data_IF_856542142894
#
_entry.id   IF_856542142894
#
_cell.length_a   1.000
_cell.length_b   1.000
_cell.length_c   1.000
_cell.angle_alpha   90.00
_cell.angle_beta   90.00
_cell.angle_gamma   90.00
#
_symmetry.space_group_name_H-M   'P 1'
#
loop_
_entity.id
_entity.type
_entity.pdbx_description
1 polymer ?
#
# COMPACT_ATOMS: atom_id res chain seq x y z
N UNK A 1 41.25 -53.48 -29.81
CA UNK A 1 40.04 -52.76 -30.31
C UNK A 1 39.81 -51.18 -29.61
N UNK A 2 39.16 -50.36 -30.31
CA UNK A 2 39.07 -48.89 -29.30
C UNK A 2 37.63 -48.72 -29.23
N UNK A 3 36.89 -48.61 -28.42
CA UNK A 3 35.17 -48.63 -28.05
C UNK A 3 35.52 -46.74 -28.12
N UNK A 4 34.79 -46.31 -29.60
CA UNK A 4 34.63 -45.55 -29.57
C UNK A 4 33.15 -44.56 -29.15
N UNK A 5 33.19 -43.93 -27.46
CA UNK A 5 31.83 -43.96 -27.02
C UNK A 5 31.34 -42.35 -27.78
N UNK A 6 30.65 -42.27 -28.45
CA UNK A 6 30.11 -41.24 -28.95
C UNK A 6 28.89 -40.37 -27.91
N UNK A 7 29.41 -39.56 -27.36
CA UNK A 7 28.83 -38.94 -26.57
C UNK A 7 27.91 -37.92 -26.90
N UNK A 8 26.37 -38.20 -26.95
CA UNK A 8 25.08 -37.80 -27.17
C UNK A 8 25.25 -36.35 -27.31
N UNK A 9 25.41 -35.94 -27.64
CA UNK A 9 24.77 -34.36 -28.27
C UNK A 9 23.76 -33.61 -27.92
N UNK A 10 23.24 -33.67 -26.54
CA UNK A 10 21.55 -33.54 -26.44
C UNK A 10 21.66 -32.10 -26.69
N UNK A 11 21.50 -31.30 -28.15
CA UNK A 11 21.55 -29.88 -28.23
C UNK A 11 20.18 -29.18 -27.57
N UNK A 12 20.39 -28.09 -27.57
CA UNK A 12 19.25 -27.54 -26.97
C UNK A 12 18.14 -27.54 -28.08
N UNK A 13 17.13 -27.96 -27.38
CA UNK A 13 15.63 -27.78 -28.91
C UNK A 13 15.53 -26.17 -29.09
N UNK A 14 16.00 -25.87 -29.19
CA UNK A 14 15.60 -24.06 -29.57
C UNK A 14 14.49 -23.93 -29.95
N UNK A 15 13.65 -24.68 -30.91
CA UNK A 15 11.75 -24.39 -31.02
C UNK A 15 11.55 -24.72 -29.87
N UNK A 16 11.38 -25.52 -29.19
CA UNK A 16 11.07 -25.81 -27.77
C UNK A 16 10.95 -24.80 -26.50
N UNK A 17 12.31 -24.27 -26.69
CA UNK A 17 12.83 -23.25 -25.50
C UNK A 17 12.02 -22.08 -26.06
N UNK A 18 11.61 -21.58 -27.55
CA UNK A 18 11.17 -20.48 -28.09
C UNK A 18 9.66 -20.23 -27.27
N UNK A 19 8.85 -21.59 -27.80
CA UNK A 19 7.50 -21.81 -27.62
C UNK A 19 7.57 -21.72 -26.17
N UNK A 20 8.31 -22.43 -25.45
CA UNK A 20 7.95 -22.62 -23.71
C UNK A 20 7.90 -21.17 -23.45
N UNK A 21 9.47 -20.21 -23.47
CA UNK A 21 9.14 -18.68 -23.31
C UNK A 21 7.59 -18.05 -23.94
N UNK A 22 7.12 -18.05 -25.02
CA UNK A 22 6.48 -17.55 -25.39
C UNK A 22 5.14 -17.78 -24.87
N UNK A 23 4.75 -19.20 -24.23
CA UNK A 23 3.61 -19.47 -23.51
C UNK A 23 3.83 -18.58 -21.84
N UNK A 24 4.96 -18.70 -21.51
CA UNK A 24 5.81 -17.76 -20.21
C UNK A 24 4.86 -16.77 -20.49
N UNK A 25 5.58 -15.59 -21.08
CA UNK A 25 5.31 -13.84 -21.82
C UNK A 25 4.37 -13.75 -21.71
N UNK A 26 2.73 -15.46 -22.08
CA UNK A 26 1.48 -14.39 -22.17
C UNK A 26 1.07 -14.63 -20.85
N UNK A 27 1.09 -15.85 -20.22
CA UNK A 27 0.72 -16.11 -18.82
C UNK A 27 0.80 -15.07 -18.19
N UNK A 28 2.66 -14.65 -17.73
CA UNK A 28 2.70 -12.99 -16.63
C UNK A 28 2.14 -12.11 -17.82
N UNK A 29 1.90 -11.66 -18.93
CA UNK A 29 1.41 -10.40 -19.40
C UNK A 29 0.19 -10.51 -19.41
N UNK A 30 -0.68 -11.54 -19.47
CA UNK A 30 -2.07 -11.72 -19.21
C UNK A 30 -2.61 -12.06 -17.59
N UNK A 31 -1.89 -12.39 -16.62
CA UNK A 31 -2.00 -12.26 -15.11
C UNK A 31 -1.78 -10.71 -14.98
N UNK A 32 -0.78 -10.42 -15.07
CA UNK A 32 -0.49 -9.08 -15.43
C UNK A 32 -1.94 -7.65 -15.58
N UNK A 33 -2.20 -7.91 -16.52
CA UNK A 33 -2.87 -7.12 -16.84
C UNK A 33 -4.62 -7.28 -16.13
N UNK A 34 -4.82 -8.55 -16.06
CA UNK A 34 -5.74 -8.66 -14.94
C UNK A 34 -5.80 -8.13 -13.77
N UNK A 35 -4.55 -8.21 -13.52
CA UNK A 35 -4.51 -7.88 -11.49
C UNK A 35 -3.93 -6.48 -11.61
N UNK A 36 -3.00 -5.77 -12.39
CA UNK A 36 -2.43 -4.72 -12.15
C UNK A 36 -3.16 -3.36 -13.19
N UNK A 37 -3.94 -3.67 -14.19
CA UNK A 37 -3.96 -2.70 -14.92
C UNK A 37 -5.26 -1.58 -13.85
N UNK A 38 -5.15 -1.23 -14.16
CA UNK A 38 -6.37 -0.01 -13.17
C UNK A 38 -7.30 -0.02 -14.36
N UNK A 39 -8.85 -0.59 -13.27
CA UNK A 39 -9.92 -0.64 -13.67
C UNK A 39 -10.36 0.83 -13.69
N UNK A 40 -10.90 1.81 -15.21
CA UNK A 40 -11.13 3.41 -14.90
C UNK A 40 -12.23 2.67 -13.55
N UNK A 41 -12.38 3.10 -12.61
CA UNK A 41 -12.95 2.75 -11.38
C UNK A 41 -14.22 2.57 -11.74
N UNK A 42 -15.14 1.99 -11.76
CA UNK A 42 -16.69 1.71 -11.76
C UNK A 42 -17.01 2.88 -10.71
N UNK A 43 -17.77 4.00 -10.80
CA UNK A 43 -17.82 4.81 -10.05
C UNK A 43 -18.01 4.61 -9.10
N UNK A 44 -17.13 4.65 -7.88
CA UNK A 44 -17.32 4.50 -6.61
C UNK A 44 -18.31 5.06 -5.94
N UNK A 45 -19.46 4.66 -5.90
CA UNK A 45 -20.55 5.39 -5.46
C UNK A 45 -20.22 5.34 -3.63
N UNK A 46 -19.06 6.22 -3.72
CA UNK A 46 -18.82 6.24 -1.73
C UNK A 46 -19.87 6.60 -1.31
N UNK A 47 -20.21 5.75 0.36
CA UNK A 47 -21.39 5.50 0.90
C UNK A 47 -21.26 7.17 1.06
N UNK A 48 -22.25 7.99 1.54
CA UNK A 48 -22.29 9.29 2.09
C UNK A 48 -21.59 9.67 3.18
N UNK A 49 -21.20 8.32 3.87
CA UNK A 49 -20.08 9.01 5.01
C UNK A 49 -18.85 9.33 5.14
N UNK A 50 -18.11 8.30 3.75
CA UNK A 50 -17.26 8.13 3.24
C UNK A 50 -16.49 9.99 2.23
N UNK A 51 -18.18 10.27 1.43
CA UNK A 51 -17.86 11.00 0.75
C UNK A 51 -17.55 12.35 2.20
N UNK A 52 -18.37 12.71 3.38
CA UNK A 52 -17.85 13.66 4.25
C UNK A 52 -16.95 13.53 4.89
N UNK A 53 -16.46 12.31 5.43
CA UNK A 53 -15.02 12.25 5.84
C UNK A 53 -13.93 12.69 4.86
N UNK A 54 -14.74 13.13 3.53
CA UNK A 54 -13.26 13.49 2.69
C UNK A 54 -13.04 14.63 2.15
N UNK A 55 -14.44 15.47 2.55
CA UNK A 55 -14.93 17.05 2.50
C UNK A 55 -14.26 17.38 4.14
N UNK A 56 -14.07 17.10 4.73
CA UNK A 56 -13.74 17.20 6.43
C UNK A 56 -12.22 16.95 6.54
N UNK A 57 -11.60 15.99 5.50
CA UNK A 57 -10.08 15.78 5.53
C UNK A 57 -9.62 17.10 4.57
N UNK A 58 -10.34 17.85 3.64
CA UNK A 58 -9.97 19.16 2.59
C UNK A 58 -9.82 20.30 3.72
N UNK A 59 -10.31 20.15 4.97
CA UNK A 59 -10.50 21.55 5.78
C UNK A 59 -9.15 22.08 6.03
N UNK A 60 -8.41 23.30 4.99
CA UNK A 60 -7.17 23.49 5.84
C UNK A 60 -8.00 24.39 7.07
N UNK A 61 -7.55 23.82 8.47
CA UNK A 61 -7.76 24.57 9.35
C UNK A 61 -6.53 25.67 9.86
N UNK A 62 -6.65 26.55 9.93
CA UNK A 62 -5.83 28.06 9.99
C UNK A 62 -6.20 27.93 11.30
N UNK A 63 -4.90 27.35 12.30
CA UNK A 63 -4.74 27.24 13.85
C UNK A 63 -4.37 28.62 13.87
N UNK A 64 -3.79 29.59 12.90
CA UNK A 64 -3.23 30.92 13.12
C UNK A 64 -4.49 31.85 14.05
N UNK A 65 -5.46 31.58 13.61
CA UNK A 65 -6.93 32.51 13.29
C UNK A 65 -7.62 32.24 15.00
N UNK A 66 -7.25 30.75 14.94
CA UNK A 66 -8.14 30.53 16.51
C UNK A 66 -7.01 31.04 17.03
N UNK A 67 -6.04 30.64 17.78
CA UNK A 67 -4.69 30.92 18.46
C UNK A 67 -4.83 32.66 19.02
N UNK A 68 -4.36 33.25 17.73
CA UNK A 68 -4.43 34.87 18.08
C UNK A 68 -5.59 35.66 18.44
N UNK A 69 -6.93 34.87 18.37
CA UNK A 69 -7.99 35.61 18.31
C UNK A 69 -7.67 36.44 20.19
N UNK A 70 -8.44 37.64 19.80
CA UNK A 70 -8.27 38.52 20.90
C UNK A 70 -9.41 38.33 22.08
N UNK A 71 -10.15 37.51 21.64
CA UNK A 71 -11.07 36.95 22.48
C UNK A 71 -10.80 35.66 23.90
N UNK A 72 -10.04 34.87 23.05
CA UNK A 72 -9.14 33.21 23.76
C UNK A 72 -7.63 33.96 24.65
N UNK A 73 -7.04 35.24 23.78
CA UNK A 73 -6.13 35.90 24.51
C UNK A 73 -6.66 36.33 25.98
N UNK A 74 -7.78 36.55 25.99
CA UNK A 74 -8.03 37.42 27.66
C UNK A 74 -8.65 36.17 28.42
N UNK A 75 -8.62 34.99 27.67
CA UNK A 75 -9.10 33.58 28.96
C UNK A 75 -7.91 33.45 29.93
N UNK A 76 -8.02 32.86 31.12
CA UNK A 76 -7.37 32.78 32.21
C UNK A 76 -7.22 31.26 31.74
N UNK A 77 -6.25 30.74 31.75
CA UNK A 77 -5.83 29.28 31.52
C UNK A 77 -6.23 28.69 33.16
N UNK A 78 -7.11 27.73 33.47
CA UNK A 78 -7.81 26.94 34.61
C UNK A 78 -7.39 25.79 34.67
N UNK A 79 -6.33 25.33 33.09
CA UNK A 79 -6.20 23.74 33.39
C UNK A 79 -4.95 23.83 33.37
N UNK A 80 -3.73 22.81 34.38
CA UNK A 80 -2.35 22.36 34.06
C UNK A 80 -2.49 21.85 32.37
N UNK A 81 -1.22 22.06 32.17
CA UNK A 81 -0.85 21.15 30.58
C UNK A 81 -1.55 19.80 30.79
N UNK A 82 -2.02 19.46 29.57
CA UNK A 82 -2.34 17.72 29.58
C UNK A 82 -1.28 16.76 29.59
N UNK A 83 -1.26 16.49 30.57
CA UNK A 83 -0.14 15.04 30.95
C UNK A 83 -1.31 13.91 30.58
N UNK A 84 0.16 13.40 29.06
CA UNK A 84 -0.40 12.25 29.31
C UNK A 84 -0.65 11.02 30.56
N UNK A 85 -1.55 10.68 31.22
CA UNK A 85 -1.51 9.77 32.09
C UNK A 85 -0.93 8.61 31.16
N UNK A 86 -0.87 7.11 31.97
CA UNK A 86 -0.51 5.88 31.79
C UNK A 86 -1.37 5.45 30.69
N UNK A 87 -1.69 5.40 29.64
CA UNK A 87 -1.99 4.63 28.51
C UNK A 87 -1.83 3.62 27.69
N UNK A 88 -2.42 2.94 27.96
CA UNK A 88 -2.46 1.58 27.78
C UNK A 88 -1.70 0.04 28.60
N UNK A 89 -2.26 -0.86 28.33
CA UNK A 89 -1.91 -2.09 29.13
C UNK A 89 -0.50 -2.09 28.84
N UNK A 90 0.61 -2.47 29.53
CA UNK A 90 1.51 -3.14 29.19
C UNK A 90 1.50 -4.49 28.02
N UNK A 91 2.13 -4.56 27.16
CA UNK A 91 2.04 -5.91 25.90
C UNK A 91 2.19 -6.93 26.92
N UNK A 92 1.30 -7.62 26.82
CA UNK A 92 1.78 -8.87 27.22
C UNK A 92 2.44 -10.03 26.57
N UNK A 93 2.65 -9.74 25.72
CA UNK A 93 3.50 -10.70 24.18
C UNK A 93 5.32 -10.33 25.08
N UNK A 94 5.08 -8.99 25.84
CA UNK A 94 6.82 -8.86 25.81
C UNK A 94 6.85 -9.75 27.48
N UNK A 95 7.25 -10.95 27.04
CA UNK A 95 8.17 -11.88 27.97
C UNK A 95 9.18 -11.36 28.92
N UNK A 96 9.43 -11.49 29.80
CA UNK A 96 11.05 -11.63 30.61
C UNK A 96 12.07 -11.69 30.10
#
# INVERSE_FOLDING_TARGET
>A
MAIVVKERKNGVNWFSLVVTTFFLIVIIGGGYLLFFTTTPGIEVVAPSVLRSTSEIAGIQLDSSSVLNHPKLKGLKQYGGLPSVGSVGRPNPLIGF
#
